data_IF_091497515193
#
_entry.id   IF_091497515193
#
_cell.length_a   1.000
_cell.length_b   1.000
_cell.length_c   1.000
_cell.angle_alpha   90.00
_cell.angle_beta   90.00
_cell.angle_gamma   90.00
#
_symmetry.space_group_name_H-M   'P 1'
#
loop_
_entity.id
_entity.type
_entity.pdbx_description
1 polymer ?
#
# COMPACT_ATOMS: atom_id res chain seq x y z
N UNK A 1 -3.26 24.06 4.01
CA UNK A 1 -2.40 23.66 3.43
C UNK A 1 -1.34 24.46 4.39
N UNK A 2 -0.32 23.91 5.09
CA UNK A 2 0.70 24.25 5.72
C UNK A 2 2.09 24.05 4.53
N UNK A 3 2.91 25.51 4.83
CA UNK A 3 4.20 25.60 3.86
C UNK A 3 5.15 24.57 4.99
N UNK A 4 5.95 24.07 4.03
CA UNK A 4 7.45 23.53 4.71
C UNK A 4 8.62 23.89 3.38
N UNK A 5 9.46 24.74 3.76
CA UNK A 5 10.87 24.91 3.47
C UNK A 5 11.76 24.15 4.12
N UNK A 6 12.39 23.43 2.89
CA UNK A 6 13.91 22.07 3.23
C UNK A 6 14.79 22.80 2.22
N UNK A 7 16.44 23.02 2.37
CA UNK A 7 17.30 22.47 1.95
C UNK A 7 17.48 21.18 1.48
N UNK A 8 17.51 20.87 -0.22
CA UNK A 8 17.71 19.67 -0.74
C UNK A 8 19.44 19.92 -1.14
N UNK A 9 20.18 18.90 -1.31
CA UNK A 9 21.57 19.02 -1.95
C UNK A 9 21.24 19.19 -3.33
N UNK A 10 21.95 19.74 -4.08
CA UNK A 10 21.87 20.27 -5.88
C UNK A 10 22.09 18.62 -6.67
N UNK A 11 22.20 17.56 -6.04
CA UNK A 11 22.06 16.39 -6.98
C UNK A 11 20.70 16.13 -6.96
N UNK A 12 20.08 15.89 -5.21
CA UNK A 12 18.75 15.60 -5.05
C UNK A 12 17.75 16.34 -5.71
N UNK A 13 17.91 17.83 -5.94
CA UNK A 13 17.01 18.53 -6.36
C UNK A 13 17.38 18.83 -7.66
N UNK A 14 17.61 18.29 -8.81
CA UNK A 14 18.10 17.81 -10.40
C UNK A 14 17.55 16.59 -10.46
N UNK A 15 17.61 15.69 -9.82
CA UNK A 15 17.23 14.18 -10.29
C UNK A 15 15.37 14.44 -9.73
N UNK A 16 14.86 15.15 -8.74
CA UNK A 16 13.28 15.45 -7.97
C UNK A 16 12.83 16.10 -9.65
N UNK A 17 13.32 17.17 -9.97
CA UNK A 17 12.89 17.72 -11.04
C UNK A 17 12.75 16.82 -12.69
N UNK A 18 13.63 16.09 -12.86
CA UNK A 18 14.04 15.34 -13.82
C UNK A 18 12.45 14.63 -13.86
N UNK A 19 12.59 13.73 -12.40
CA UNK A 19 11.11 13.07 -12.15
C UNK A 19 9.45 13.37 -12.35
N UNK A 20 9.66 15.09 -11.83
CA UNK A 20 8.20 15.20 -11.91
C UNK A 20 8.43 15.79 -13.11
N UNK A 21 9.31 15.91 -13.88
CA UNK A 21 9.17 16.47 -15.68
C UNK A 21 8.26 15.17 -15.95
N UNK A 22 9.14 14.58 -16.22
CA UNK A 22 8.84 12.90 -16.44
C UNK A 22 7.46 12.39 -16.35
N UNK A 23 6.73 12.64 -15.27
CA UNK A 23 5.26 12.66 -14.34
C UNK A 23 4.89 13.80 -14.65
N UNK A 24 4.98 15.10 -15.70
CA UNK A 24 4.12 16.39 -15.20
C UNK A 24 3.37 16.77 -14.51
N UNK A 25 4.22 16.85 -13.54
CA UNK A 25 3.74 17.37 -12.40
C UNK A 25 4.93 18.10 -11.65
N UNK A 26 4.22 19.25 -10.57
CA UNK A 26 5.45 20.31 -10.19
C UNK A 26 6.43 19.68 -9.17
N UNK A 27 7.25 20.27 -8.77
CA UNK A 27 8.18 19.76 -7.94
C UNK A 27 7.56 19.81 -6.34
N UNK A 28 6.82 20.56 -5.69
CA UNK A 28 5.90 20.34 -4.60
C UNK A 28 4.81 19.31 -4.82
N UNK A 29 4.00 19.24 -5.76
CA UNK A 29 3.47 17.70 -5.82
C UNK A 29 3.75 16.61 -5.64
N UNK A 30 5.00 16.62 -6.59
CA UNK A 30 5.86 15.45 -6.58
C UNK A 30 6.24 14.91 -4.82
N UNK A 31 6.69 16.15 -4.15
CA UNK A 31 7.36 15.67 -2.72
C UNK A 31 6.21 15.85 -1.97
N UNK A 32 4.93 16.00 -2.42
CA UNK A 32 3.21 16.13 -1.27
C UNK A 32 3.28 14.22 -2.39
N UNK A 33 2.99 13.98 -3.28
CA UNK A 33 3.21 12.36 -3.08
C UNK A 33 3.96 11.64 -2.83
N UNK A 34 5.17 11.66 -2.83
CA UNK A 34 6.39 11.24 -2.16
C UNK A 34 6.17 11.19 -0.44
N UNK A 35 5.93 12.31 -0.12
CA UNK A 35 5.39 12.05 1.79
C UNK A 35 4.35 11.31 1.96
N UNK A 36 3.25 11.48 1.11
CA UNK A 36 1.95 10.83 1.79
C UNK A 36 1.89 9.65 1.39
N UNK A 37 2.87 9.20 0.34
CA UNK A 37 3.14 7.56 0.19
C UNK A 37 4.07 6.95 1.09
N UNK A 38 5.01 7.71 1.67
CA UNK A 38 5.97 7.41 2.61
C UNK A 38 5.60 7.33 4.09
N UNK A 39 4.34 7.82 4.35
CA UNK A 39 3.62 7.95 5.66
C UNK A 39 2.37 6.87 5.37
N UNK A 40 1.69 6.34 4.46
CA UNK A 40 1.35 5.50 4.31
C UNK A 40 1.75 4.06 4.44
N UNK A 41 2.95 4.10 3.27
CA UNK A 41 3.78 2.63 3.91
C UNK A 41 4.33 2.33 4.84
N UNK A 42 4.50 3.64 5.85
CA UNK A 42 4.73 3.67 7.82
C UNK A 42 3.66 2.68 8.06
N UNK A 43 2.60 3.85 8.57
CA UNK A 43 1.62 3.64 9.20
C UNK A 43 0.79 2.26 8.51
N UNK A 44 0.59 1.75 7.42
CA UNK A 44 0.13 0.36 6.82
C UNK A 44 0.72 -0.64 7.79
N UNK A 45 2.13 -1.07 7.89
CA UNK A 45 2.69 -1.97 8.97
C UNK A 45 2.24 -1.88 10.35
N UNK A 46 2.08 -0.77 11.00
CA UNK A 46 1.20 -0.95 12.19
C UNK A 46 0.05 -0.44 12.21
N UNK A 47 -0.89 -0.69 11.08
CA UNK A 47 -2.44 -0.87 10.79
C UNK A 47 -2.59 -2.63 11.35
N UNK A 48 -1.77 -3.68 9.97
CA UNK A 48 -1.47 -4.61 9.93
C UNK A 48 -1.37 -5.64 11.07
N UNK A 49 -0.52 -4.90 11.73
CA UNK A 49 0.25 -5.70 13.04
C UNK A 49 -1.16 -5.54 14.13
N UNK A 50 -1.77 -4.32 14.37
CA UNK A 50 -2.80 -4.04 15.23
C UNK A 50 -4.18 -5.02 14.83
N UNK A 51 -4.33 -5.05 13.52
CA UNK A 51 -5.13 -6.08 13.22
C UNK A 51 -4.85 -7.21 13.67
N UNK A 52 -3.26 -8.02 12.90
CA UNK A 52 -3.29 -8.95 13.09
C UNK A 52 -3.19 -10.00 14.92
N UNK A 53 -2.85 -8.92 16.08
CA UNK A 53 -3.45 -9.02 17.05
C UNK A 53 -4.78 -9.42 18.02
N UNK A 54 -5.60 -8.69 16.58
CA UNK A 54 -6.88 -8.91 17.13
C UNK A 54 -7.50 -10.08 16.05
N UNK A 55 -6.54 -10.84 15.56
CA UNK A 55 -6.66 -12.19 14.79
C UNK A 55 -6.73 -13.70 16.00
N UNK A 56 -7.89 -14.25 16.05
CA UNK A 56 -7.96 -15.64 16.53
C UNK A 56 -7.39 -16.96 15.54
N UNK A 57 -6.63 -17.59 15.75
CA UNK A 57 -6.17 -19.02 14.53
C UNK A 57 -7.87 -19.75 14.92
N UNK A 58 -7.85 -20.01 15.63
CA UNK A 58 -8.90 -20.71 15.93
C UNK A 58 -10.13 -20.37 15.22
N UNK A 59 -10.78 -19.11 15.48
CA UNK A 59 -12.12 -19.06 14.43
C UNK A 59 -11.64 -18.64 13.20
N UNK A 60 -10.24 -18.63 12.67
CA UNK A 60 -9.88 -18.22 11.66
C UNK A 60 -10.48 -19.97 10.97
N UNK A 61 -9.49 -20.98 11.44
CA UNK A 61 -10.08 -22.11 10.94
C UNK A 61 -11.74 -22.89 11.60
N UNK A 62 -12.41 -22.37 12.45
CA UNK A 62 -13.56 -22.62 12.37
C UNK A 62 -14.28 -22.02 11.18
N UNK A 63 -14.09 -21.18 11.08
CA UNK A 63 -14.65 -20.13 9.57
C UNK A 63 -14.54 -21.21 8.16
N UNK A 64 -13.61 -21.08 8.20
CA UNK A 64 -12.71 -22.08 6.88
C UNK A 64 -13.40 -23.42 6.99
N UNK A 65 -13.56 -24.32 8.11
CA UNK A 65 -14.34 -25.56 8.13
C UNK A 65 -15.85 -25.44 7.91
N UNK A 66 -16.18 -24.52 7.93
CA UNK A 66 -17.61 -24.44 8.35
C UNK A 66 -18.02 -24.08 6.24
N UNK A 67 -16.75 -24.13 5.37
CA UNK A 67 -17.04 -24.54 3.92
C UNK A 67 -17.15 -25.95 3.75
N UNK A 68 -18.48 -25.98 3.05
CA UNK A 68 -19.18 -27.33 2.62
C UNK A 68 -18.22 -28.15 1.00
N UNK A 69 -17.06 -29.24 2.03
CA UNK A 69 -16.44 -30.08 0.65
C UNK A 69 -17.36 -30.63 -0.38
N UNK A 70 -17.71 -29.69 -1.42
CA UNK A 70 -18.68 -30.18 -2.52
C UNK A 70 -17.28 -30.24 -3.84
N UNK A 71 -18.26 -30.83 -4.86
CA UNK A 71 -17.16 -30.86 -5.99
C UNK A 71 -17.71 -29.14 -6.56
N UNK A 72 -16.46 -28.91 -7.14
CA UNK A 72 -16.98 -27.06 -8.12
C UNK A 72 -18.38 -27.08 -9.02
N UNK A 73 -18.77 -26.28 -8.39
CA UNK A 73 -19.71 -25.67 -9.74
C UNK A 73 -19.25 -25.60 -11.29
N UNK A 74 -20.06 -26.17 -12.13
CA UNK A 74 -19.77 -26.31 -13.83
C UNK A 74 -18.65 -24.99 -14.16
N UNK A 75 -18.82 -23.68 -13.73
CA UNK A 75 -18.11 -22.43 -14.55
C UNK A 75 -17.14 -22.15 -13.50
N UNK A 76 -16.67 -23.04 -12.39
CA UNK A 76 -15.63 -23.34 -11.47
C UNK A 76 -14.86 -24.14 -12.10
N UNK A 77 -15.08 -25.24 -12.64
CA UNK A 77 -14.27 -25.93 -13.10
C UNK A 77 -13.16 -25.82 -13.92
N UNK A 78 -11.76 -26.06 -13.70
CA UNK A 78 -10.44 -25.96 -14.48
C UNK A 78 -10.42 -27.06 -15.08
N UNK A 79 -10.58 -26.70 -16.71
CA UNK A 79 -10.41 -27.77 -18.05
C UNK A 79 -8.58 -28.48 -17.60
N UNK A 80 -9.05 -29.66 -17.61
CA UNK A 80 -7.66 -31.12 -17.52
C UNK A 80 -6.72 -30.80 -18.51
#
# INVERSE_FOLDING_TARGET
MTALTIRLPESLHKEIKLLAQAEGVSINQFLTLAAAEKVSALRTVDYLRSEANQGSRADFEAFLAAVPDNPPIEDDQVAN
#
